data_IF_929133166195
#
_entry.id   IF_929133166195
#
_cell.length_a   1.000
_cell.length_b   1.000
_cell.length_c   1.000
_cell.angle_alpha   90.00
_cell.angle_beta   90.00
_cell.angle_gamma   90.00
#
_symmetry.space_group_name_H-M   'P 1'
#
loop_
_entity.id
_entity.type
_entity.pdbx_description
1 polymer ?
#
# COMPACT_ATOMS: atom_id res chain seq x y z
N UNK A 1 0.85 25.04 -4.61
CA UNK A 1 0.51 24.08 -5.01
C UNK A 1 0.64 22.92 -6.05
N UNK A 2 1.34 23.00 -6.71
CA UNK A 2 1.30 22.15 -8.28
C UNK A 2 2.34 21.39 -7.66
N UNK A 3 3.23 21.48 -6.80
CA UNK A 3 4.69 20.35 -6.34
C UNK A 3 3.95 19.27 -5.55
N UNK A 4 3.42 19.02 -4.68
CA UNK A 4 2.96 18.22 -3.77
C UNK A 4 2.20 16.98 -4.98
N UNK A 5 1.42 17.37 -5.97
CA UNK A 5 0.44 16.30 -6.34
C UNK A 5 1.43 15.76 -7.46
N UNK A 6 2.45 16.86 -7.98
CA UNK A 6 3.98 16.46 -8.92
C UNK A 6 4.54 15.08 -8.11
N UNK A 7 4.97 15.48 -7.05
CA UNK A 7 5.99 14.36 -6.31
C UNK A 7 5.09 13.10 -5.82
N UNK A 8 3.54 13.40 -5.40
CA UNK A 8 2.61 12.06 -5.14
C UNK A 8 2.60 11.34 -7.14
N UNK A 9 2.55 12.00 -7.73
CA UNK A 9 2.62 11.57 -9.10
C UNK A 9 4.00 10.81 -9.62
N UNK A 10 5.01 11.14 -8.73
CA UNK A 10 6.31 10.27 -9.17
C UNK A 10 6.52 9.61 -7.74
N UNK A 11 5.78 9.14 -7.21
CA UNK A 11 5.17 8.03 -6.09
C UNK A 11 5.08 6.52 -6.11
N UNK A 12 4.83 6.28 -7.55
CA UNK A 12 4.35 5.21 -8.43
C UNK A 12 5.51 4.74 -9.16
N UNK A 13 7.04 5.51 -9.16
CA UNK A 13 7.91 4.91 -9.33
C UNK A 13 8.70 4.58 -7.86
N UNK A 14 8.38 3.39 -7.28
CA UNK A 14 9.11 3.12 -6.78
C UNK A 14 10.39 3.13 -6.47
N UNK A 15 10.35 3.89 -5.68
CA UNK A 15 12.19 4.64 -5.06
C UNK A 15 12.76 3.23 -4.27
N UNK A 16 14.05 3.18 -4.54
CA UNK A 16 14.56 2.55 -4.13
C UNK A 16 14.85 3.04 -2.57
N UNK A 17 15.28 4.19 -2.28
CA UNK A 17 14.93 4.68 -0.49
C UNK A 17 13.32 4.08 -0.12
N UNK A 18 12.88 4.30 -0.45
CA UNK A 18 11.00 3.73 0.28
C UNK A 18 10.90 2.46 0.83
N UNK A 19 11.82 1.15 -0.51
CA UNK A 19 11.86 0.06 -0.46
C UNK A 19 12.99 -0.07 0.93
N UNK A 20 14.00 0.43 1.24
CA UNK A 20 15.07 0.26 2.51
C UNK A 20 14.08 0.82 3.67
N UNK A 21 13.41 1.31 3.50
CA UNK A 21 12.34 1.41 4.95
C UNK A 21 10.79 1.02 4.79
N UNK A 22 10.74 0.07 3.70
CA UNK A 22 9.70 -0.95 3.78
C UNK A 22 8.55 0.05 3.65
N UNK A 23 8.51 0.97 2.93
CA UNK A 23 7.08 1.86 2.53
C UNK A 23 6.61 1.64 0.93
N UNK A 24 5.01 1.48 1.08
CA UNK A 24 4.82 0.85 0.03
C UNK A 24 3.55 1.98 -0.15
N UNK A 25 3.67 2.25 -1.53
CA UNK A 25 2.11 3.45 -1.79
C UNK A 25 1.48 2.70 -2.88
N UNK A 26 0.05 3.22 -2.42
CA UNK A 26 -1.01 2.23 -3.48
C UNK A 26 -1.85 3.81 -3.67
N UNK A 27 -1.22 4.65 -5.05
CA UNK A 27 -1.67 5.82 -4.87
C UNK A 27 -2.70 6.36 -6.03
N UNK A 28 -3.25 4.98 -6.18
CA UNK A 28 -3.36 5.20 -8.03
C UNK A 28 -4.74 3.90 -8.01
N UNK A 29 -5.46 3.87 -9.06
CA UNK A 29 -6.59 2.77 -9.26
C UNK A 29 -5.78 1.29 -9.35
N UNK A 30 -6.60 0.41 -8.45
CA UNK A 30 -6.59 -0.85 -8.26
C UNK A 30 -6.29 -1.77 -9.86
N UNK A 31 -5.41 -2.10 -10.35
CA UNK A 31 -5.06 -2.86 -11.58
C UNK A 31 -4.01 -4.20 -10.88
N UNK A 32 -3.73 -5.02 -12.31
CA UNK A 32 -2.97 -6.22 -12.33
C UNK A 32 -1.51 -5.43 -12.27
N UNK A 33 -0.83 -4.22 -12.92
CA UNK A 33 0.54 -3.73 -13.10
C UNK A 33 0.73 -3.45 -11.41
N UNK A 34 0.39 -2.96 -10.89
CA UNK A 34 -0.11 -2.40 -9.23
C UNK A 34 0.36 -3.34 -8.54
N UNK A 35 -1.00 -4.16 -8.70
CA UNK A 35 -0.91 -5.63 -7.76
C UNK A 35 0.01 -6.25 -7.55
N UNK A 36 1.04 -6.77 -9.21
CA UNK A 36 2.12 -7.33 -9.28
C UNK A 36 3.30 -6.83 -8.47
N UNK A 37 3.20 -5.11 -8.64
CA UNK A 37 4.35 -4.58 -8.47
C UNK A 37 4.13 -4.36 -6.53
N UNK A 38 3.10 -4.02 -6.28
CA UNK A 38 3.12 -4.28 -4.54
C UNK A 38 3.08 -5.85 -4.00
N UNK A 39 2.89 -6.65 -4.48
CA UNK A 39 3.17 -8.26 -4.19
C UNK A 39 4.59 -8.63 -4.53
N UNK A 40 5.46 -8.21 -5.02
CA UNK A 40 6.54 -8.22 -6.13
C UNK A 40 7.42 -7.68 -4.47
N UNK A 41 7.05 -6.48 -4.11
CA UNK A 41 7.46 -6.09 -2.97
C UNK A 41 7.26 -6.66 -1.94
N UNK A 42 6.54 -6.70 -1.47
CA UNK A 42 6.03 -7.49 -0.25
C UNK A 42 6.88 -8.61 -0.13
N UNK A 43 6.71 -9.61 -0.99
CA UNK A 43 7.43 -10.66 -0.69
C UNK A 43 9.00 -10.86 -0.97
N UNK A 44 9.53 -9.74 -1.85
CA UNK A 44 10.63 -9.22 -1.78
C UNK A 44 11.39 -8.57 -0.42
N UNK A 45 10.48 -7.82 0.12
CA UNK A 45 11.09 -7.03 1.99
C UNK A 45 10.31 -8.58 2.73
N UNK A 46 9.68 -9.23 2.81
CA UNK A 46 9.77 -10.38 3.80
C UNK A 46 10.80 -11.24 3.50
N UNK A 47 11.43 -11.51 2.62
CA UNK A 47 12.71 -12.61 2.06
C UNK A 47 13.94 -11.81 2.60
N UNK A 48 14.16 -10.24 2.55
CA UNK A 48 15.18 -9.65 2.95
C UNK A 48 14.39 -9.38 4.72
N UNK A 49 14.03 -9.29 5.28
CA UNK A 49 13.50 -9.35 6.60
C UNK A 49 12.55 -9.26 7.12
N UNK A 50 11.69 -10.95 7.84
CA UNK A 50 10.74 -11.43 8.15
C UNK A 50 10.40 -10.72 9.51
N UNK A 51 11.31 -10.14 10.36
CA UNK A 51 10.79 -9.26 11.46
C UNK A 51 10.69 -7.90 11.52
N UNK A 52 10.47 -7.43 10.62
CA UNK A 52 10.22 -6.11 10.27
C UNK A 52 8.65 -5.83 9.78
N UNK A 53 8.39 -4.67 9.97
CA UNK A 53 6.77 -4.74 9.60
C UNK A 53 6.71 -3.74 8.04
N UNK A 54 6.15 -4.27 7.31
CA UNK A 54 5.22 -3.69 6.56
C UNK A 54 4.66 -1.77 6.24
N UNK A 55 5.11 -0.99 5.66
CA UNK A 55 3.94 -0.11 5.62
C UNK A 55 3.09 0.49 4.64
N UNK A 56 2.17 -0.27 3.76
CA UNK A 56 0.79 0.50 3.24
C UNK A 56 0.43 1.88 3.00
N UNK A 57 0.62 2.76 2.36
CA UNK A 57 -0.22 3.91 2.55
C UNK A 57 -1.15 4.00 1.37
N UNK A 58 -2.16 3.92 1.57
CA UNK A 58 -3.21 4.35 0.51
C UNK A 58 -3.93 5.29 0.68
N UNK A 59 -4.40 5.89 -0.62
CA UNK A 59 -4.90 7.05 -1.39
C UNK A 59 -5.03 6.64 -3.06
N UNK A 60 -6.55 5.28 -2.73
CA UNK A 60 -6.83 5.13 -4.01
C UNK A 60 -8.70 5.35 -4.31
N UNK A 61 -9.24 5.02 -4.98
CA UNK A 61 -10.47 5.29 -5.23
C UNK A 61 -11.13 3.57 -5.88
N UNK A 62 -9.72 3.16 -5.47
CA UNK A 62 -10.10 1.43 -5.33
C UNK A 62 -9.66 0.98 -6.91
N UNK A 63 -10.57 0.08 -7.87
CA UNK A 63 -10.18 -0.63 -8.61
C UNK A 63 -10.78 -1.69 -8.90
N UNK A 64 -9.86 -3.06 -9.27
CA UNK A 64 -10.32 -4.25 -9.84
C UNK A 64 -9.96 -4.88 -8.82
N UNK A 65 -11.37 -6.10 -8.70
CA UNK A 65 -11.41 -6.67 -7.65
C UNK A 65 -10.16 -7.78 -7.36
N UNK A 66 -9.95 -8.66 -8.38
CA UNK A 66 -9.33 -9.53 -8.48
C UNK A 66 -7.61 -9.49 -8.14
N UNK A 67 -7.23 -8.44 -8.81
CA UNK A 67 -5.78 -7.49 -7.92
C UNK A 67 -6.19 -7.17 -7.24
N UNK A 68 -6.94 -6.50 -6.61
CA UNK A 68 -7.42 -6.23 -4.72
C UNK A 68 -7.01 -7.55 -3.86
N UNK A 69 -7.36 -8.63 -4.68
CA UNK A 69 -7.71 -9.84 -3.49
C UNK A 69 -6.45 -10.06 -3.71
N UNK A 70 -6.00 -9.95 -4.53
CA UNK A 70 -4.12 -11.46 -4.89
C UNK A 70 -3.37 -10.04 -3.92
N UNK A 71 -3.33 -8.58 -3.89
CA UNK A 71 -2.66 -7.95 -3.06
C UNK A 71 -2.81 -8.14 -1.59
N UNK A 72 -4.37 -8.69 -0.92
CA UNK A 72 -5.14 -8.80 0.35
C UNK A 72 -4.25 -10.10 0.62
N UNK A 73 -4.57 -11.31 -0.64
CA UNK A 73 -3.88 -12.62 -0.17
C UNK A 73 -2.59 -12.53 0.49
N UNK A 74 -1.42 -11.82 -0.21
CA UNK A 74 -0.16 -11.34 0.02
C UNK A 74 -0.15 -10.93 0.98
N UNK A 75 -1.14 -9.91 1.41
CA UNK A 75 -0.77 -9.57 2.81
C UNK A 75 -0.83 -9.95 4.16
N UNK A 76 -1.72 -11.34 3.94
CA UNK A 76 -2.18 -12.19 5.14
C UNK A 76 -0.62 -13.33 4.72
N UNK A 77 -0.27 -13.54 3.24
CA UNK A 77 0.73 -14.31 3.46
C UNK A 77 2.62 -14.30 4.01
N UNK A 78 2.83 -12.91 3.90
CA UNK A 78 4.08 -12.42 4.25
C UNK A 78 3.64 -12.45 6.16
N UNK A 79 5.32 -12.66 6.32
CA UNK A 79 5.86 -12.81 7.97
C UNK A 79 5.46 -11.67 8.42
N UNK A 80 5.75 -10.29 8.22
CA UNK A 80 5.75 -9.20 8.65
C UNK A 80 4.25 -8.81 8.35
N UNK A 81 4.06 -8.21 9.82
CA UNK A 81 3.13 -7.22 9.72
C UNK A 81 2.51 -6.42 8.88
N UNK A 82 1.57 -5.96 8.30
CA UNK A 82 0.80 -4.96 7.22
C UNK A 82 0.69 -3.96 8.16
N UNK A 83 1.15 -2.76 8.19
CA UNK A 83 0.59 -1.48 8.89
C UNK A 83 -0.34 -0.61 7.24
N UNK A 84 -1.14 -0.68 7.26
CA UNK A 84 -2.22 0.18 6.62
C UNK A 84 -2.74 2.11 7.07
N UNK A 85 -1.93 2.48 6.20
CA UNK A 85 -2.08 4.22 6.41
C UNK A 85 -3.05 5.16 5.32
N UNK A 86 -3.98 5.40 6.12
CA UNK A 86 -5.05 6.20 4.66
C UNK A 86 -4.58 7.19 4.84
N UNK A 87 -3.96 7.82 3.60
CA UNK A 87 -3.27 9.22 3.62
C UNK A 87 -4.64 10.51 3.17
N UNK A 88 -5.07 9.99 2.52
CA UNK A 88 -6.44 10.70 1.76
C UNK A 88 -7.61 9.87 1.65
N UNK A 89 -7.89 9.58 0.34
CA UNK A 89 -9.29 8.56 0.32
C UNK A 89 -8.64 7.46 0.22
N UNK A 90 -9.60 6.33 0.53
CA UNK A 90 -9.41 4.69 0.71
C UNK A 90 -10.85 4.19 0.24
N UNK A 91 -11.61 4.28 -1.21
CA UNK A 91 -12.50 3.48 -1.26
C UNK A 91 -12.59 2.22 -2.39
N UNK A 92 -13.89 1.72 -2.26
CA UNK A 92 -14.14 -0.06 -2.42
C UNK A 92 -12.73 -0.79 -2.48
N UNK A 93 -12.08 -1.29 -3.32
CA UNK A 93 -10.96 -1.95 -2.89
C UNK A 93 -9.94 -1.07 -2.35
N UNK A 94 -9.50 -0.35 -2.46
CA UNK A 94 -9.06 0.73 -1.49
C UNK A 94 -8.83 0.80 0.07
N UNK A 95 -10.55 0.59 -0.15
CA UNK A 95 -10.77 0.36 1.59
C UNK A 95 -10.83 -0.92 2.13
N UNK A 96 -10.72 -1.87 1.31
CA UNK A 96 -10.61 -3.27 1.86
C UNK A 96 -9.42 -3.73 1.92
N UNK A 97 -8.62 -3.17 1.23
CA UNK A 97 -7.38 -3.14 1.58
C UNK A 97 -6.82 -2.58 2.70
N UNK A 98 -7.15 -1.48 2.99
CA UNK A 98 -6.96 -0.63 4.00
C UNK A 98 -7.87 -1.42 5.51
N UNK A 99 -9.23 -1.92 5.33
CA UNK A 99 -9.37 -2.86 6.05
C UNK A 99 -8.42 -4.46 6.62
N UNK A 100 -7.49 -4.52 5.71
CA UNK A 100 -6.82 -6.31 5.56
C UNK A 100 -5.74 -5.84 6.22
N UNK A 101 -5.17 -4.61 6.34
CA UNK A 101 -3.88 -4.76 7.66
C UNK A 101 -4.22 -5.49 8.95
N UNK A 102 -2.42 -5.55 9.46
CA UNK A 102 -2.79 -5.82 11.04
C UNK A 102 -4.18 -5.23 11.75
N UNK A 103 -4.90 -5.82 12.63
CA UNK A 103 -6.24 -5.28 12.78
C UNK A 103 -5.62 -3.90 14.11
N UNK A 104 -4.64 -4.00 15.26
CA UNK A 104 -3.92 -2.70 15.99
C UNK A 104 -3.54 -1.76 15.18
N UNK A 105 -2.63 -2.10 13.93
CA UNK A 105 -1.73 -1.22 12.68
C UNK A 105 -2.71 -0.62 11.76
N UNK A 106 -3.69 -0.24 11.72
CA UNK A 106 -4.95 0.25 10.49
C UNK A 106 -4.81 1.86 11.17
N UNK A 107 -4.23 2.85 10.55
CA UNK A 107 -4.70 4.44 10.68
C UNK A 107 -5.46 4.90 9.48
N UNK A 108 -5.92 5.86 9.75
CA UNK A 108 -6.21 6.98 9.43
C UNK A 108 -5.64 8.34 9.52
N UNK A 109 -5.44 9.07 8.35
CA UNK A 109 -4.50 10.37 8.70
C UNK A 109 -6.62 10.84 8.44
N UNK A 110 -6.21 11.84 9.69
CA UNK A 110 -7.52 13.16 9.63
C UNK A 110 -7.60 14.14 8.71
N UNK A 111 -8.14 14.42 7.78
CA UNK A 111 -8.18 14.82 6.77
C UNK A 111 -8.66 16.40 7.51
N UNK A 112 -8.16 17.75 7.82
CA UNK A 112 -8.54 18.58 8.30
C UNK A 112 -9.08 19.29 6.80
N UNK A 113 -10.29 19.49 6.51
CA UNK A 113 -11.26 20.79 5.41
C UNK A 113 -11.18 21.70 6.27
#
# INVERSE_FOLDING_TARGET
MAGIYTLMFFAIFVEPYASKERLLFLGQEVDSEISNQLIGLMVYLSIENDTKDLYLFINSLGGWVIPGVAIYDTMQFVQPDVHTICMGLAASMGSFLLAGGEITKRLAIRTQY
#
